data_IF_579682416000
#
_entry.id   IF_579682416000
#
_cell.length_a   1.000
_cell.length_b   1.000
_cell.length_c   1.000
_cell.angle_alpha   90.00
_cell.angle_beta   90.00
_cell.angle_gamma   90.00
#
_symmetry.space_group_name_H-M   'P 1'
#
loop_
_entity.id
_entity.type
_entity.pdbx_description
1 polymer ?
#
# COMPACT_ATOMS: atom_id res chain seq x y z
N UNK A 1 -27.72 31.55 30.52
CA UNK A 1 -27.23 31.55 29.49
C UNK A 1 -26.77 30.00 28.54
N UNK A 2 -27.49 29.49 28.19
CA UNK A 2 -27.21 27.90 27.33
C UNK A 2 -26.22 28.19 26.56
N UNK A 3 -24.99 27.70 26.86
CA UNK A 3 -23.74 28.07 26.03
C UNK A 3 -23.42 27.08 25.03
N UNK A 4 -24.34 26.01 24.97
CA UNK A 4 -24.08 24.94 23.91
C UNK A 4 -25.00 25.19 23.13
N UNK A 5 -24.95 26.10 21.61
CA UNK A 5 -25.95 25.83 20.65
C UNK A 5 -25.96 24.60 20.26
N UNK A 6 -27.26 24.74 19.12
CA UNK A 6 -27.88 23.42 18.25
C UNK A 6 -26.67 23.13 17.21
N UNK A 7 -25.91 24.25 16.72
CA UNK A 7 -24.95 24.01 15.93
C UNK A 7 -23.30 23.45 16.58
N UNK A 8 -23.33 23.62 17.92
CA UNK A 8 -21.90 22.82 18.81
C UNK A 8 -22.32 21.62 18.95
N UNK A 9 -23.87 21.34 19.53
CA UNK A 9 -24.25 19.76 19.71
C UNK A 9 -24.46 18.88 18.21
N UNK A 10 -24.51 19.55 17.45
CA UNK A 10 -24.89 18.80 16.29
C UNK A 10 -22.87 18.07 15.64
N UNK A 11 -22.26 19.44 15.92
CA UNK A 11 -20.50 19.41 15.93
C UNK A 11 -20.12 18.32 16.66
N UNK A 12 -20.22 18.07 18.06
CA UNK A 12 -19.91 16.83 18.73
C UNK A 12 -20.32 15.80 18.58
N UNK A 13 -21.84 15.61 17.92
CA UNK A 13 -22.72 14.68 17.25
C UNK A 13 -21.52 13.55 15.95
N UNK A 14 -21.24 14.92 15.20
CA UNK A 14 -20.53 13.91 13.89
C UNK A 14 -18.97 13.70 14.19
N UNK A 15 -18.62 14.64 15.11
CA UNK A 15 -16.87 13.99 15.81
C UNK A 15 -17.36 12.46 16.33
N UNK A 16 -18.55 12.22 17.47
CA UNK A 16 -18.30 11.03 18.34
C UNK A 16 -19.02 9.84 17.14
N UNK A 17 -19.53 10.31 15.94
CA UNK A 17 -19.86 9.12 15.21
C UNK A 17 -18.37 9.13 14.15
N UNK A 18 -17.32 9.78 13.72
CA UNK A 18 -16.45 9.89 13.17
C UNK A 18 -15.54 9.08 14.13
N UNK A 19 -15.56 9.42 15.54
CA UNK A 19 -13.95 8.65 16.25
C UNK A 19 -14.78 6.90 15.86
N UNK A 20 -16.41 6.91 16.69
CA UNK A 20 -16.58 5.47 16.46
C UNK A 20 -16.63 5.15 15.38
N UNK A 21 -17.04 5.54 14.24
CA UNK A 21 -16.34 4.79 13.13
C UNK A 21 -14.95 4.39 12.24
N UNK A 22 -13.94 5.47 12.64
CA UNK A 22 -12.87 5.26 13.38
C UNK A 22 -12.02 4.02 13.96
N UNK A 23 -12.75 3.70 15.14
CA UNK A 23 -12.66 2.83 15.98
C UNK A 23 -13.22 1.63 15.66
N UNK A 24 -14.21 1.53 14.96
CA UNK A 24 -14.45 0.16 14.29
C UNK A 24 -13.58 -0.10 13.49
N UNK A 25 -13.23 0.69 12.07
CA UNK A 25 -12.63 0.47 11.03
C UNK A 25 -10.82 -0.08 11.88
N UNK A 26 -10.36 0.60 12.37
CA UNK A 26 -8.99 0.01 13.27
C UNK A 26 -9.38 -1.04 14.06
N UNK A 27 -10.16 -1.97 14.74
CA UNK A 27 -10.52 -2.92 15.31
C UNK A 27 -11.01 -3.98 14.22
N UNK A 28 -11.74 -3.89 13.09
CA UNK A 28 -11.96 -4.51 12.02
C UNK A 28 -10.53 -5.31 11.91
N UNK A 29 -9.56 -3.99 11.46
CA UNK A 29 -8.49 -4.75 11.49
C UNK A 29 -7.53 -5.47 11.67
N UNK A 30 -7.58 -6.64 12.45
CA UNK A 30 -7.50 -7.73 12.73
C UNK A 30 -5.45 -7.93 12.36
N UNK A 31 -4.48 -6.67 12.66
CA UNK A 31 -3.74 -7.42 12.49
C UNK A 31 -2.50 -8.50 12.98
N UNK A 32 -2.85 -9.92 12.34
CA UNK A 32 -1.89 -10.73 13.32
C UNK A 32 -0.43 -9.62 13.03
N UNK A 33 0.26 -10.23 14.58
CA UNK A 33 1.60 -10.32 15.12
C UNK A 33 2.33 -10.52 13.63
N UNK A 34 2.45 -9.76 12.96
CA UNK A 34 3.70 -9.33 11.37
C UNK A 34 4.99 -10.82 11.84
N UNK A 35 4.75 -11.84 11.61
CA UNK A 35 5.85 -12.50 11.67
C UNK A 35 7.36 -11.63 10.92
N UNK A 36 8.25 -11.66 11.64
CA UNK A 36 9.49 -11.39 10.62
C UNK A 36 9.74 -12.18 9.34
N UNK A 37 10.14 -11.41 8.10
CA UNK A 37 10.29 -11.64 6.85
C UNK A 37 11.48 -12.85 7.25
N UNK A 38 10.96 -13.72 6.14
CA UNK A 38 12.26 -14.42 6.11
C UNK A 38 13.39 -14.37 5.24
N UNK A 39 14.00 -14.61 5.40
CA UNK A 39 15.58 -14.70 4.20
C UNK A 39 15.20 -14.73 2.80
N UNK A 40 14.24 -15.88 2.48
CA UNK A 40 14.02 -15.49 0.97
C UNK A 40 13.12 -14.65 1.13
N UNK A 41 11.67 -14.23 1.27
CA UNK A 41 11.51 -12.83 1.16
C UNK A 41 11.80 -11.25 0.92
N UNK A 42 12.91 -11.33 1.77
CA UNK A 42 14.08 -10.07 2.12
C UNK A 42 14.38 -10.42 0.66
N UNK A 43 15.16 -11.84 0.30
CA UNK A 43 15.96 -11.71 -0.66
C UNK A 43 14.77 -11.72 -2.41
N UNK A 44 13.58 -12.38 -1.81
CA UNK A 44 12.75 -11.64 -3.28
C UNK A 44 12.40 -10.62 -3.58
N UNK A 45 12.36 -9.62 -2.04
CA UNK A 45 11.95 -8.03 -2.51
C UNK A 45 13.15 -7.40 -3.07
N UNK A 46 14.30 -8.04 -2.82
CA UNK A 46 15.64 -7.18 -3.51
C UNK A 46 15.67 -7.74 -5.27
N UNK A 47 15.19 -8.77 -5.26
CA UNK A 47 15.83 -9.44 -6.57
C UNK A 47 14.40 -8.79 -7.37
N UNK A 48 13.27 -8.30 -6.83
CA UNK A 48 11.75 -7.71 -7.69
C UNK A 48 12.90 -6.30 -8.02
N UNK A 49 13.33 -5.94 -6.65
CA UNK A 49 13.33 -4.12 -6.65
C UNK A 49 14.54 -3.81 -7.36
N UNK A 50 15.42 -4.72 -8.11
CA UNK A 50 16.36 -4.45 -9.42
C UNK A 50 15.62 -5.27 -9.98
N UNK A 51 15.05 -5.44 -10.49
CA UNK A 51 14.24 -6.20 -11.87
C UNK A 51 13.44 -5.37 -12.73
N UNK A 52 13.45 -5.54 -14.06
CA UNK A 52 12.83 -4.81 -14.95
C UNK A 52 11.49 -4.59 -14.44
N UNK A 53 10.74 -5.06 -14.25
CA UNK A 53 9.51 -5.39 -14.19
C UNK A 53 9.00 -4.20 -13.22
N UNK A 54 9.76 -4.02 -12.00
CA UNK A 54 9.86 -2.98 -10.49
C UNK A 54 9.65 -1.72 -11.44
N UNK A 55 8.47 -0.61 -10.88
CA UNK A 55 8.40 0.82 -11.05
C UNK A 55 9.63 1.12 -11.06
N UNK A 56 10.06 2.26 -11.88
CA UNK A 56 11.16 3.48 -11.43
C UNK A 56 11.32 3.68 -9.95
N UNK A 57 10.75 4.02 -9.36
CA UNK A 57 10.56 4.63 -7.82
C UNK A 57 11.40 3.58 -6.96
N UNK A 58 11.36 2.34 -7.40
CA UNK A 58 12.40 1.10 -6.57
C UNK A 58 13.93 1.48 -6.54
N UNK A 59 14.34 2.59 -7.53
CA UNK A 59 15.48 2.53 -7.90
C UNK A 59 15.98 3.70 -7.29
N UNK A 60 15.06 4.27 -6.09
CA UNK A 60 15.57 5.33 -5.31
C UNK A 60 15.45 4.74 -3.82
N UNK A 61 14.72 3.29 -3.71
CA UNK A 61 15.00 2.36 -2.61
C UNK A 61 16.12 1.83 -2.37
N UNK A 62 16.32 1.30 -3.59
CA UNK A 62 17.57 0.53 -3.98
C UNK A 62 19.30 1.60 -3.37
N UNK A 63 19.45 2.54 -3.61
CA UNK A 63 20.28 3.96 -3.77
C UNK A 63 20.17 4.08 -2.61
N UNK A 64 19.34 4.18 -1.51
CA UNK A 64 19.08 4.34 -0.22
C UNK A 64 19.34 3.01 0.77
N UNK A 65 19.16 1.72 0.04
CA UNK A 65 19.91 0.67 0.52
C UNK A 65 21.64 0.67 0.38
N UNK A 66 22.02 1.15 -0.42
CA UNK A 66 22.94 0.82 -1.00
C UNK A 66 23.58 1.86 -0.27
N UNK A 67 23.74 3.17 -0.09
CA UNK A 67 23.90 3.92 1.03
C UNK A 67 23.54 3.94 2.17
N UNK A 68 23.27 2.55 2.55
CA UNK A 68 23.13 2.03 4.09
C UNK A 68 21.81 2.77 5.05
N UNK A 69 21.32 3.76 4.31
CA UNK A 69 20.42 4.48 4.67
C UNK A 69 19.05 4.06 5.10
N UNK A 70 18.83 2.16 4.31
CA UNK A 70 17.61 1.83 4.59
C UNK A 70 18.20 0.06 4.52
N UNK A 71 17.45 -0.87 5.07
CA UNK A 71 17.66 -2.42 4.89
C UNK A 71 16.30 -3.12 4.16
N UNK A 72 16.47 -3.77 3.51
CA UNK A 72 15.90 -4.81 2.57
C UNK A 72 15.06 -5.59 3.91
N UNK A 73 15.96 -5.87 4.93
CA UNK A 73 14.71 -6.60 6.09
C UNK A 73 13.83 -5.41 6.50
N UNK A 74 14.50 -4.19 6.87
CA UNK A 74 13.68 -3.45 7.42
C UNK A 74 12.29 -3.11 6.30
N UNK A 75 12.65 -2.95 5.41
CA UNK A 75 11.47 -2.53 4.02
C UNK A 75 10.15 -4.05 4.45
N UNK A 76 10.97 -5.06 4.41
CA UNK A 76 10.26 -6.57 3.95
C UNK A 76 9.56 -6.80 5.49
N UNK A 77 9.57 -6.31 6.58
CA UNK A 77 9.28 -6.30 8.12
C UNK A 77 7.84 -5.06 8.44
N UNK A 78 8.12 -4.03 7.30
CA UNK A 78 7.51 -2.86 7.06
C UNK A 78 7.76 -1.93 8.30
N UNK A 79 9.15 -1.89 8.67
CA UNK A 79 9.47 -1.05 9.69
C UNK A 79 9.61 0.27 9.23
N UNK A 80 9.97 0.26 7.75
CA UNK A 80 9.91 1.38 6.86
C UNK A 80 8.41 2.45 5.84
N UNK A 81 7.46 1.74 6.82
CA UNK A 81 6.10 2.46 5.74
C UNK A 81 5.88 3.81 6.10
N UNK A 82 6.68 4.48 7.41
CA UNK A 82 6.76 5.71 7.04
C UNK A 82 7.36 6.28 6.58
N UNK A 83 8.89 6.26 5.44
CA UNK A 83 9.81 6.55 4.71
C UNK A 83 8.61 6.78 3.51
N UNK A 84 8.91 8.11 2.75
CA UNK A 84 7.85 8.44 1.24
C UNK A 84 9.03 7.75 0.56
N UNK A 85 9.79 7.26 0.63
CA UNK A 85 10.60 6.57 -0.66
C UNK A 85 10.40 5.67 -0.98
N UNK A 86 9.71 4.76 0.63
CA UNK A 86 9.80 3.38 0.46
C UNK A 86 7.98 3.26 0.23
N UNK A 87 7.57 4.00 0.44
CA UNK A 87 5.59 4.32 0.04
C UNK A 87 5.69 4.73 -1.47
N UNK A 88 6.45 5.38 -1.89
CA UNK A 88 6.13 6.04 -3.46
C UNK A 88 6.31 4.72 -4.33
N UNK A 89 7.11 3.72 -3.73
CA UNK A 89 7.21 2.78 -4.35
C UNK A 89 6.10 1.54 -4.49
N UNK A 90 6.02 1.20 -3.06
CA UNK A 90 5.20 0.63 -2.75
C UNK A 90 3.73 0.72 -3.44
N UNK A 91 3.00 2.21 -3.66
CA UNK A 91 2.10 3.06 -4.17
C UNK A 91 2.54 2.40 -5.89
N UNK A 92 3.53 2.60 -6.53
CA UNK A 92 3.59 2.66 -8.03
C UNK A 92 3.83 0.84 -8.45
N UNK A 93 3.89 0.14 -7.28
CA UNK A 93 3.67 -1.06 -7.39
C UNK A 93 2.50 -1.46 -7.71
N UNK A 94 1.46 -0.76 -6.74
CA UNK A 94 0.16 -1.33 -6.27
C UNK A 94 -0.84 -0.60 -8.22
N UNK A 95 -0.02 0.69 -8.64
CA UNK A 95 -0.96 1.12 -9.92
C UNK A 95 -0.29 0.33 -10.65
N UNK A 96 0.86 0.12 -11.16
CA UNK A 96 1.31 -1.00 -12.01
C UNK A 96 0.72 -2.89 -12.22
N UNK A 97 0.22 -2.93 -10.75
CA UNK A 97 -0.38 -4.19 -10.86
C UNK A 97 -1.72 -3.89 -11.35
N UNK A 98 -2.59 -3.20 -10.96
CA UNK A 98 -3.75 -2.98 -11.70
C UNK A 98 -3.87 -2.68 -13.43
N UNK A 99 -2.79 -1.93 -13.70
CA UNK A 99 -2.48 -1.68 -15.29
C UNK A 99 -2.31 -3.19 -15.73
N UNK A 100 -1.45 -4.06 -15.39
CA UNK A 100 -1.32 -5.01 -15.81
C UNK A 100 -2.52 -5.98 -16.22
N UNK A 101 -3.59 -6.33 -14.73
CA UNK A 101 -4.41 -6.98 -14.57
C UNK A 101 -5.63 -6.08 -16.17
N UNK A 102 -5.70 -5.37 -15.82
CA UNK A 102 -6.42 -4.53 -16.91
C UNK A 102 -6.26 -4.81 -18.36
N UNK A 103 -4.97 -4.78 -18.71
CA UNK A 103 -4.32 -5.55 -19.81
C UNK A 103 -4.38 -6.49 -20.11
N UNK A 104 -4.79 -7.51 -19.03
CA UNK A 104 -4.93 -8.59 -19.17
C UNK A 104 -5.96 -8.96 -19.68
N UNK A 105 -6.93 -8.53 -18.91
CA UNK A 105 -9.00 -8.57 -19.43
C UNK A 105 -9.24 -8.24 -20.76
N UNK A 106 -8.35 -7.27 -21.35
CA UNK A 106 -8.57 -6.15 -22.89
C UNK A 106 -7.88 -8.04 -23.86
N UNK A 107 -6.94 -8.30 -23.61
CA UNK A 107 -6.45 -9.00 -24.23
C UNK A 107 -7.59 -10.06 -24.67
N UNK A 108 -7.85 -10.74 -23.30
CA UNK A 108 -9.03 -12.13 -23.26
C UNK A 108 -9.92 -11.58 -24.41
N UNK A 109 -10.66 -10.71 -23.98
CA UNK A 109 -11.68 -9.89 -24.41
C UNK A 109 -11.60 -9.64 -26.30
N UNK A 110 -10.46 -9.23 -26.87
CA UNK A 110 -9.92 -9.48 -27.98
C UNK A 110 -10.09 -10.42 -28.34
N UNK A 111 -9.12 -11.48 -27.50
CA UNK A 111 -8.69 -12.94 -28.23
C UNK A 111 -10.36 -13.82 -28.19
N UNK A 112 -11.65 -13.70 -27.60
CA UNK A 112 -12.74 -14.34 -27.77
C UNK A 112 -13.72 -14.13 -28.71
N UNK A 113 -13.23 -12.45 -28.78
CA UNK A 113 -14.11 -11.90 -30.13
C UNK A 113 -13.32 -12.15 -31.84
N UNK A 114 -12.30 -12.81 -31.71
CA UNK A 114 -11.66 -12.69 -32.90
C UNK A 114 -11.77 -14.62 -32.90
N UNK A 115 -12.27 -15.39 -31.89
CA UNK A 115 -12.34 -17.01 -32.49
C UNK A 115 -13.86 -16.96 -32.69
N UNK A 116 -14.86 -15.71 -32.25
CA UNK A 116 -16.52 -16.09 -32.69
C UNK A 116 -16.61 -16.05 -33.98
N UNK A 117 -15.97 -15.52 -34.98
CA UNK A 117 -16.49 -15.20 -36.22
C UNK A 117 -15.05 -16.40 -37.05
#
# INVERSE_FOLDING_TARGET
>A
MEWKTDEIRAAEQAFDDALSAAEKAVAEVRLEPARPATAEEIEALEQYANSADAPKEWRAVAERVAGGQLTWAAIANGDTVSDPVVMAALDATAVAAEEREAAAEDEEQTTIFRKAW
#
